data_IF_505379722157
#
_entry.id   IF_505379722157
#
_cell.length_a   1.000
_cell.length_b   1.000
_cell.length_c   1.000
_cell.angle_alpha   90.00
_cell.angle_beta   90.00
_cell.angle_gamma   90.00
#
_symmetry.space_group_name_H-M   'P 1'
#
loop_
_entity.id
_entity.type
_entity.pdbx_description
1 polymer ?
#
# COMPACT_ATOMS: atom_id res chain seq x y z
N UNK A 1 -7.40 -2.04 21.36
CA UNK A 1 -7.51 -1.59 19.81
C UNK A 1 -6.32 -1.36 18.94
N UNK A 2 -4.92 -2.10 18.41
CA UNK A 2 -4.08 -1.63 17.68
C UNK A 2 -3.98 -2.71 16.25
N UNK A 3 -3.93 -1.64 15.21
CA UNK A 3 -3.91 -1.76 13.55
C UNK A 3 -3.04 -1.77 12.98
N UNK A 4 -2.04 -2.78 12.81
CA UNK A 4 -1.19 -2.79 11.98
C UNK A 4 -1.67 -2.20 10.23
N UNK A 5 -0.98 -0.91 9.93
CA UNK A 5 -1.50 -0.57 8.28
C UNK A 5 -0.79 -0.97 7.17
N UNK A 6 0.49 -1.62 7.74
CA UNK A 6 1.50 -1.61 7.09
C UNK A 6 2.32 -3.17 7.31
N UNK A 7 1.58 -4.66 6.99
CA UNK A 7 2.38 -5.89 6.93
C UNK A 7 2.93 -5.81 5.84
N UNK A 8 3.79 -7.04 5.67
CA UNK A 8 4.14 -8.25 4.78
C UNK A 8 4.13 -9.77 5.06
N UNK A 9 4.20 -10.19 4.13
CA UNK A 9 4.29 -12.11 4.47
C UNK A 9 4.93 -12.53 3.19
N UNK A 10 5.33 -13.69 2.88
CA UNK A 10 6.29 -14.26 2.07
C UNK A 10 7.66 -14.07 2.52
N UNK A 11 8.57 -14.55 1.16
CA UNK A 11 9.86 -14.37 1.20
C UNK A 11 10.26 -12.97 0.19
N UNK A 12 11.17 -12.27 1.01
CA UNK A 12 11.50 -11.31 0.25
C UNK A 12 13.42 -11.36 0.34
N UNK A 13 14.22 -12.51 0.77
CA UNK A 13 15.12 -12.89 0.92
C UNK A 13 16.21 -12.31 -0.16
N UNK A 14 15.81 -12.49 -1.53
CA UNK A 14 16.65 -12.03 -2.82
C UNK A 14 16.73 -10.51 -2.89
N UNK A 15 16.11 -9.64 -2.19
CA UNK A 15 16.21 -8.05 -1.94
C UNK A 15 16.39 -7.74 -1.08
N UNK A 16 15.65 -7.90 0.42
CA UNK A 16 16.07 -7.36 1.49
C UNK A 16 16.28 -8.30 2.39
N UNK A 17 16.80 -9.87 1.94
CA UNK A 17 17.35 -10.80 3.35
C UNK A 17 16.15 -10.92 4.11
N UNK A 18 14.88 -10.94 4.12
CA UNK A 18 13.50 -11.23 5.17
C UNK A 18 12.91 -11.59 4.64
N UNK A 19 12.35 -12.71 5.48
CA UNK A 19 11.03 -13.85 4.94
C UNK A 19 10.19 -13.81 6.16
N UNK A 20 8.50 -13.75 6.32
CA UNK A 20 7.89 -13.96 7.60
C UNK A 20 7.08 -14.64 6.71
N UNK A 21 6.45 -15.93 7.04
CA UNK A 21 5.16 -16.96 7.07
C UNK A 21 4.12 -16.26 7.94
N UNK A 22 3.18 -17.40 7.33
CA UNK A 22 2.02 -17.21 8.44
C UNK A 22 1.50 -17.18 9.62
N UNK A 23 2.85 -18.40 10.04
CA UNK A 23 2.76 -18.66 11.48
C UNK A 23 3.81 -17.64 11.88
N UNK A 24 4.54 -17.41 11.59
CA UNK A 24 5.43 -16.18 12.22
C UNK A 24 4.74 -14.47 11.95
N UNK A 25 3.99 -14.20 11.38
CA UNK A 25 2.98 -12.68 11.29
C UNK A 25 1.92 -13.03 12.58
N UNK A 26 1.13 -14.26 12.72
CA UNK A 26 -0.06 -14.60 14.05
C UNK A 26 0.91 -14.73 15.28
N UNK A 27 2.48 -15.06 15.06
CA UNK A 27 2.83 -15.19 16.41
C UNK A 27 3.41 -13.87 16.64
N UNK A 28 4.15 -12.63 15.71
CA UNK A 28 4.52 -11.10 15.92
C UNK A 28 3.05 -10.55 16.35
N UNK A 29 1.72 -10.71 15.64
CA UNK A 29 0.69 -10.10 16.10
C UNK A 29 0.25 -10.02 17.67
N UNK A 30 0.37 -12.13 18.32
CA UNK A 30 -0.05 -12.07 19.78
C UNK A 30 1.32 -11.38 20.36
N UNK A 31 2.84 -11.72 19.98
CA UNK A 31 3.54 -11.02 20.74
C UNK A 31 3.52 -9.23 21.13
N UNK A 32 3.10 -8.66 19.83
CA UNK A 32 3.02 -7.03 19.99
C UNK A 32 1.36 -6.85 20.79
N UNK A 33 0.51 -7.80 20.81
CA UNK A 33 -0.82 -7.23 20.56
C UNK A 33 -1.44 -6.36 19.55
N UNK A 34 -1.13 -6.85 18.48
CA UNK A 34 -1.97 -5.70 17.38
C UNK A 34 -2.76 -7.09 17.29
N UNK A 35 -4.16 -6.76 17.31
CA UNK A 35 -5.69 -7.20 17.38
C UNK A 35 -6.26 -7.14 15.62
N UNK A 36 -5.82 -6.28 14.50
CA UNK A 36 -5.40 -6.33 13.32
C UNK A 36 -4.55 -5.64 13.00
N UNK A 37 -4.70 -5.93 11.11
CA UNK A 37 -3.70 -5.43 10.36
C UNK A 37 -3.84 -5.72 8.98
N UNK A 38 -3.38 -5.28 8.02
CA UNK A 38 -3.15 -5.34 6.28
C UNK A 38 -1.80 -6.53 5.61
N UNK A 39 -2.18 -6.63 5.06
CA UNK A 39 -0.85 -7.45 4.43
C UNK A 39 -1.27 -7.18 2.89
N UNK A 40 0.09 -7.87 2.60
CA UNK A 40 0.20 -7.93 1.44
C UNK A 40 1.29 -8.24 0.60
N UNK A 41 1.28 -9.02 -0.29
CA UNK A 41 2.85 -9.61 -1.58
C UNK A 41 1.95 -9.84 -2.73
N UNK A 42 3.22 -9.71 -3.75
CA UNK A 42 2.96 -9.74 -5.29
C UNK A 42 1.78 -10.91 -5.58
N UNK A 43 2.06 -12.18 -4.73
CA UNK A 43 0.66 -12.74 -4.99
C UNK A 43 -0.05 -12.82 -4.32
N UNK A 44 -0.89 -12.08 -5.24
CA UNK A 44 -2.58 -12.01 -4.12
C UNK A 44 -3.35 -13.41 -3.61
N UNK A 45 -3.08 -14.88 -4.48
CA UNK A 45 -3.46 -15.64 -3.73
C UNK A 45 -2.71 -16.38 -2.58
N UNK A 46 -1.57 -16.16 -2.30
CA UNK A 46 -1.13 -16.42 -1.37
C UNK A 46 -1.50 -15.52 -0.13
N UNK A 47 -1.92 -13.87 -0.34
CA UNK A 47 -2.21 -13.33 0.86
C UNK A 47 -3.80 -13.73 0.90
N UNK A 48 -4.91 -14.11 -0.38
CA UNK A 48 -6.15 -15.05 0.39
C UNK A 48 -5.67 -15.88 1.29
N UNK A 49 -4.94 -17.38 1.48
CA UNK A 49 -4.77 -18.02 2.41
C UNK A 49 -4.07 -17.51 3.75
N UNK A 50 -3.53 -16.26 3.72
CA UNK A 50 -2.86 -15.74 4.65
C UNK A 50 -4.19 -15.53 5.63
N UNK A 51 -5.10 -14.21 4.85
CA UNK A 51 -5.90 -13.72 5.50
C UNK A 51 -7.10 -14.54 6.05
N UNK A 52 -7.66 -15.07 5.26
CA UNK A 52 -7.93 -16.51 5.62
C UNK A 52 -7.68 -17.52 7.20
N UNK A 53 -6.95 -17.90 7.26
CA UNK A 53 -5.61 -18.03 8.19
C UNK A 53 -6.00 -17.64 9.58
N UNK A 54 -5.59 -16.49 9.41
CA UNK A 54 -5.01 -15.24 10.45
C UNK A 54 -6.20 -14.50 10.81
N UNK A 55 -7.13 -14.40 12.11
CA UNK A 55 -8.03 -13.49 12.50
C UNK A 55 -7.40 -12.58 12.78
N UNK A 56 -8.30 -11.13 11.88
CA UNK A 56 -7.99 -9.69 12.32
C UNK A 56 -7.39 -9.31 11.33
N UNK A 57 -6.95 -10.37 10.38
CA UNK A 57 -5.56 -10.05 9.08
C UNK A 57 -6.30 -10.12 7.49
N UNK A 58 -6.21 -8.56 7.17
CA UNK A 58 -7.21 -8.25 6.26
C UNK A 58 -5.89 -7.72 5.12
N UNK A 59 -6.16 -8.05 3.48
CA UNK A 59 -5.32 -8.31 2.92
C UNK A 59 -5.61 -6.43 1.89
N UNK A 60 -4.58 -6.25 1.17
CA UNK A 60 -4.60 -4.77 0.12
C UNK A 60 -3.88 -6.06 -1.57
N UNK A 61 -4.98 -5.51 -2.37
CA UNK A 61 -4.83 -6.13 -3.80
C UNK A 61 -3.21 -5.73 -4.03
N UNK A 62 -2.09 -6.36 -4.01
CA UNK A 62 -0.95 -5.89 -5.18
C UNK A 62 -1.56 -5.64 -6.58
N UNK A 63 -2.01 -4.29 -6.50
CA UNK A 63 -1.88 -4.23 -8.34
C UNK A 63 -1.05 -3.51 -9.14
N UNK A 64 -0.67 -4.64 -9.99
CA UNK A 64 0.37 -3.92 -10.89
C UNK A 64 -0.29 -3.97 -12.82
N UNK A 65 -0.58 -2.45 -13.07
CA UNK A 65 -1.27 -2.11 -14.11
C UNK A 65 -0.54 -2.81 -15.49
N UNK A 66 0.59 -3.41 -15.33
CA UNK A 66 1.42 -3.74 -16.31
C UNK A 66 1.70 -5.16 -17.19
N UNK A 67 0.67 -5.84 -16.26
CA UNK A 67 0.54 -7.21 -16.33
C UNK A 67 -0.69 -7.26 -16.98
N UNK A 68 -0.98 -8.41 -18.19
CA UNK A 68 -2.33 -8.66 -18.73
C UNK A 68 -3.45 -8.79 -17.93
N UNK A 69 -4.58 -8.34 -18.44
CA UNK A 69 -5.58 -8.33 -17.29
C UNK A 69 -6.10 -8.02 -15.75
N UNK A 70 -4.82 -6.69 -15.66
CA UNK A 70 -4.51 -6.45 -14.43
C UNK A 70 -5.80 -6.15 -13.49
N UNK A 71 -6.54 -5.30 -14.51
CA UNK A 71 -8.02 -5.18 -14.31
C UNK A 71 -9.22 -6.22 -13.21
N UNK A 72 -8.95 -6.62 -14.42
CA UNK A 72 -10.18 -8.45 -13.88
C UNK A 72 -9.39 -8.73 -12.96
N UNK A 73 -8.59 -9.04 -12.53
CA UNK A 73 -7.77 -9.82 -11.63
C UNK A 73 -7.75 -9.02 -10.02
N UNK A 74 -7.94 -7.40 -10.09
CA UNK A 74 -7.74 -6.58 -8.94
C UNK A 74 -9.56 -6.64 -8.72
N UNK A 75 -10.18 -6.83 -9.90
CA UNK A 75 -12.14 -6.52 -9.51
C UNK A 75 -12.44 -8.04 -9.28
N UNK A 76 -11.72 -9.25 -8.93
CA UNK A 76 -11.87 -10.11 -8.45
C UNK A 76 -11.95 -10.28 -6.89
N UNK A 77 -10.13 -10.02 -6.88
CA UNK A 77 -9.37 -10.42 -5.11
C UNK A 77 -10.44 -9.39 -4.31
N UNK A 78 -10.52 -7.58 -4.99
CA UNK A 78 -11.52 -6.91 -4.33
C UNK A 78 -12.79 -6.98 -4.08
N UNK A 79 -13.65 -8.79 -4.58
CA UNK A 79 -14.48 -9.28 -4.21
C UNK A 79 -14.66 -9.92 -3.23
N UNK A 80 -12.95 -9.93 -2.22
CA UNK A 80 -13.20 -11.04 -1.47
C UNK A 80 -13.07 -10.12 -0.06
N UNK A 81 -13.91 -10.03 1.12
CA UNK A 81 -14.83 -9.44 2.30
C UNK A 81 -13.62 -9.33 2.95
N UNK A 82 -12.41 -9.75 2.88
CA UNK A 82 -11.11 -9.44 3.37
C UNK A 82 -10.11 -9.00 2.78
N UNK A 83 -10.09 -8.00 1.71
CA UNK A 83 -9.40 -7.22 0.86
C UNK A 83 -10.14 -6.16 1.26
N UNK A 84 -9.24 -4.60 1.33
CA UNK A 84 -9.86 -3.83 1.66
C UNK A 84 -9.18 -2.10 0.84
N UNK A 85 -8.73 -2.90 -0.36
CA UNK A 85 -7.89 -1.87 -1.07
C UNK A 85 -7.07 -2.23 -1.61
N UNK A 86 -5.95 -1.37 -2.57
CA UNK A 86 -5.30 -1.80 -3.08
C UNK A 86 -3.73 -1.67 -2.93
N UNK A 87 -2.53 -2.29 -2.82
CA UNK A 87 -1.23 -1.77 -2.93
C UNK A 87 -0.29 -1.94 -4.08
N UNK A 88 0.26 -0.40 -4.13
CA UNK A 88 0.86 -0.31 -5.90
C UNK A 88 2.51 0.20 -5.03
N UNK A 89 3.39 -0.78 -6.08
CA UNK A 89 4.56 -0.46 -5.74
C UNK A 89 4.80 0.03 -7.12
N UNK A 90 4.79 1.29 -7.53
CA UNK A 90 5.47 2.00 -9.00
C UNK A 90 6.99 2.04 -8.95
N UNK A 91 7.54 1.95 -8.34
CA UNK A 91 9.01 1.50 -8.66
C UNK A 91 9.69 0.09 -8.80
N UNK A 92 8.98 -0.86 -8.32
CA UNK A 92 9.33 -2.80 -8.58
C UNK A 92 8.32 -2.79 -9.91
N UNK A 93 7.43 -2.79 -9.69
CA UNK A 93 6.41 -2.68 -10.84
C UNK A 93 6.09 -1.91 -12.19
N UNK A 94 7.79 -0.54 -12.51
CA UNK A 94 8.11 -0.28 -13.36
C UNK A 94 6.99 1.10 -14.22
N UNK A 95 6.12 1.62 -13.43
CA UNK A 95 5.30 2.64 -14.03
C UNK A 95 5.21 3.80 -13.32
N UNK A 96 5.10 5.18 -13.87
CA UNK A 96 4.52 6.12 -13.00
C UNK A 96 3.26 6.30 -12.01
N UNK A 97 3.12 6.95 -10.91
CA UNK A 97 2.13 6.60 -10.28
C UNK A 97 0.71 7.39 -10.92
N UNK A 98 1.00 8.43 -11.81
CA UNK A 98 -0.24 8.74 -12.60
C UNK A 98 -0.23 8.68 -14.46
N UNK A 99 0.17 7.03 -14.82
CA UNK A 99 0.12 6.88 -15.67
C UNK A 99 -0.94 6.31 -16.18
N UNK A 100 -2.05 6.38 -17.44
CA UNK A 100 -2.90 5.91 -17.62
C UNK A 100 -3.82 4.78 -17.47
N UNK A 101 -2.33 3.66 -17.48
CA UNK A 101 -2.86 2.20 -17.38
C UNK A 101 -3.69 1.99 -15.88
N UNK A 102 -2.78 2.92 -14.73
CA UNK A 102 -3.60 3.64 -13.23
C UNK A 102 -4.57 3.44 -13.15
N UNK A 103 -5.80 4.76 -14.17
CA UNK A 103 -6.23 5.29 -14.08
C UNK A 103 -7.63 4.30 -13.69
N UNK A 104 -8.07 2.97 -14.58
CA UNK A 104 -8.83 2.32 -14.46
C UNK A 104 -9.15 1.64 -12.89
N UNK A 105 -8.06 1.29 -12.67
CA UNK A 105 -7.68 0.68 -10.83
C UNK A 105 -8.21 1.80 -9.89
N UNK A 106 -8.11 3.10 -10.17
CA UNK A 106 -8.53 4.53 -9.13
C UNK A 106 -9.79 4.42 -9.30
N UNK A 107 -10.38 4.81 -10.65
CA UNK A 107 -11.82 4.34 -10.47
C UNK A 107 -12.11 3.40 -10.41
N UNK A 108 -11.93 2.21 -10.10
CA UNK A 108 -12.83 1.04 -9.09
C UNK A 108 -12.59 1.39 -7.97
N UNK A 109 -11.90 1.71 -7.67
CA UNK A 109 -11.44 2.40 -5.73
C UNK A 109 -12.30 3.22 -5.57
N UNK A 110 -12.43 4.08 -6.60
CA UNK A 110 -13.41 5.07 -6.47
C UNK A 110 -15.21 4.38 -6.05
N UNK A 111 -15.35 4.16 -6.95
CA UNK A 111 -16.49 3.39 -7.36
C UNK A 111 -17.15 2.12 -6.00
N UNK A 112 -15.80 1.50 -5.57
CA UNK A 112 -16.09 0.96 -3.85
C UNK A 112 -15.56 1.64 -3.18
N UNK A 113 -15.58 2.47 -2.74
CA UNK A 113 -15.22 3.70 -1.80
C UNK A 113 -13.76 2.81 -1.10
N UNK A 114 -12.83 2.28 -1.86
CA UNK A 114 -11.73 1.75 -1.02
C UNK A 114 -10.12 2.46 -1.28
N UNK A 115 -9.42 2.54 -0.33
CA UNK A 115 -7.83 3.10 -0.65
C UNK A 115 -6.95 2.35 -1.19
N UNK A 116 -5.66 3.27 -1.64
CA UNK A 116 -4.72 2.78 -2.65
C UNK A 116 -3.44 2.86 -1.54
N UNK A 117 -2.68 1.82 -1.35
CA UNK A 117 -1.44 2.59 -0.69
C UNK A 117 -0.49 2.31 -1.89
N UNK A 118 0.35 3.50 -1.71
CA UNK A 118 1.35 4.04 -3.11
C UNK A 118 2.30 3.95 -2.32
N UNK A 119 3.61 2.96 -2.41
CA UNK A 119 5.14 3.45 -2.06
C UNK A 119 5.40 4.73 -2.36
N UNK A 120 6.03 5.31 -1.27
CA UNK A 120 6.45 6.82 -1.52
C UNK A 120 8.13 6.59 -1.10
N UNK A 121 8.59 7.29 -1.54
CA UNK A 121 10.06 7.81 -1.07
C UNK A 121 11.17 7.22 -2.04
N UNK A 122 11.29 7.01 -2.73
CA UNK A 122 12.10 6.58 -3.96
C UNK A 122 12.12 6.60 -4.99
N UNK A 123 12.79 7.78 -5.75
CA UNK A 123 13.56 7.85 -6.95
C UNK A 123 13.25 6.76 -8.31
N UNK A 124 12.79 6.84 -9.52
CA UNK A 124 11.97 7.93 -10.22
C UNK A 124 10.56 8.48 -9.90
N UNK A 125 10.09 7.41 -9.78
CA UNK A 125 8.61 7.09 -10.01
C UNK A 125 7.83 6.87 -8.52
N UNK A 126 8.15 6.76 -7.34
CA UNK A 126 7.65 6.91 -6.08
C UNK A 126 8.13 8.25 -5.11
N UNK A 127 7.63 9.28 -6.19
CA UNK A 127 8.48 10.44 -5.21
C UNK A 127 7.05 11.20 -4.92
N UNK A 128 6.62 12.00 -3.73
CA UNK A 128 5.29 12.64 -3.47
C UNK A 128 4.82 13.69 -4.51
N UNK A 129 5.38 14.44 -5.45
CA UNK A 129 4.79 15.22 -6.02
C UNK A 129 4.27 14.15 -7.58
N UNK A 130 4.90 13.11 -7.61
CA UNK A 130 4.60 11.94 -8.70
C UNK A 130 3.33 11.82 -8.69
N UNK A 131 3.10 11.16 -7.05
CA UNK A 131 1.95 11.07 -6.56
C UNK A 131 0.51 11.27 -6.65
N UNK A 132 1.28 12.64 -5.99
CA UNK A 132 0.44 14.25 -6.11
C UNK A 132 -0.24 14.53 -7.27
N UNK A 133 0.39 14.09 -8.84
CA UNK A 133 -0.26 14.11 -10.26
C UNK A 133 -1.63 13.38 -10.17
N UNK A 134 -1.34 11.93 -9.36
CA UNK A 134 -2.22 11.23 -9.49
C UNK A 134 -3.96 11.56 -8.72
N UNK A 135 -3.48 11.96 -7.41
CA UNK A 135 -4.10 12.36 -6.40
C UNK A 135 -4.98 14.15 -6.91
N UNK A 136 -4.25 14.88 -7.42
CA UNK A 136 -5.45 16.01 -7.85
C UNK A 136 -6.30 15.63 -9.52
N UNK A 137 -5.70 14.40 -10.30
CA UNK A 137 -6.43 13.93 -11.24
C UNK A 137 -7.76 13.53 -10.43
N UNK A 138 -7.35 12.59 -9.43
CA UNK A 138 -8.92 11.88 -8.86
C UNK A 138 -9.34 12.50 -7.46
N UNK A 139 -9.77 13.51 -7.51
CA UNK A 139 -10.06 14.21 -5.87
C UNK A 139 -11.26 12.93 -5.25
N UNK A 140 -11.96 12.21 -6.06
CA UNK A 140 -12.58 10.97 -5.08
C UNK A 140 -11.86 9.79 -4.72
N UNK A 141 -10.86 9.97 -4.73
CA UNK A 141 -9.81 9.05 -4.74
C UNK A 141 -9.22 8.90 -2.98
N UNK A 142 -9.58 7.90 -2.13
CA UNK A 142 -8.60 7.33 -1.26
C UNK A 142 -7.13 7.49 -1.16
N UNK A 143 -6.24 8.18 -1.34
CA UNK A 143 -4.92 7.46 -1.55
C UNK A 143 -3.62 7.79 -0.53
N UNK A 144 -3.31 6.91 0.10
CA UNK A 144 -2.36 6.74 1.09
C UNK A 144 -1.07 6.77 0.56
N UNK A 145 0.17 7.81 0.96
CA UNK A 145 1.30 7.69 0.65
C UNK A 145 2.34 7.12 1.75
N UNK A 146 2.53 5.62 1.32
CA UNK A 146 3.61 4.52 2.63
C UNK A 146 4.75 5.62 2.64
N UNK A 147 5.14 4.81 3.85
CA UNK A 147 6.15 5.52 4.58
C UNK A 147 6.64 6.80 4.22
N UNK A 148 5.60 7.82 4.20
CA UNK A 148 5.70 8.99 4.11
C UNK A 148 6.97 9.91 3.50
N UNK A 149 7.12 9.25 2.13
CA UNK A 149 8.26 9.77 1.52
C UNK A 149 9.88 9.66 2.42
N UNK A 150 9.81 7.84 2.59
CA UNK A 150 11.25 7.24 3.40
C UNK A 150 12.30 7.78 3.65
N UNK A 151 13.29 8.33 4.34
CA UNK A 151 14.31 8.17 4.56
C UNK A 151 15.34 9.57 3.77
N UNK A 152 14.13 10.26 3.06
CA UNK A 152 14.92 11.63 2.95
C UNK A 152 14.01 12.52 3.34
N UNK A 153 14.66 13.64 4.22
CA UNK A 153 13.74 14.66 4.74
C UNK A 153 13.30 15.56 3.53
N UNK A 154 13.87 15.90 2.45
CA UNK A 154 12.47 16.24 1.08
C UNK A 154 11.37 15.76 0.83
N UNK A 155 11.60 14.53 0.53
CA UNK A 155 10.65 13.91 0.09
C UNK A 155 9.54 13.35 1.75
N UNK A 156 9.71 13.37 2.71
CA UNK A 156 9.30 13.43 4.21
C UNK A 156 7.94 14.65 4.01
N UNK A 157 9.13 15.52 3.99
CA UNK A 157 8.38 17.20 3.60
C UNK A 157 7.67 17.37 2.57
N UNK A 158 7.72 16.74 1.52
CA UNK A 158 6.95 16.89 0.46
C UNK A 158 5.77 15.82 0.36
N UNK A 159 5.65 14.66 0.99
CA UNK A 159 4.90 14.12 1.49
C UNK A 159 3.72 14.42 2.30
N UNK A 160 4.11 15.65 3.58
CA UNK A 160 3.12 16.51 4.65
C UNK A 160 2.89 17.34 3.41
N UNK A 161 3.36 18.14 3.15
CA UNK A 161 2.85 18.82 2.10
C UNK A 161 1.79 18.63 0.64
N UNK A 162 1.89 17.73 0.50
CA UNK A 162 0.90 17.34 -0.59
C UNK A 162 -0.35 16.71 0.30
N UNK A 163 -0.46 16.10 1.27
CA UNK A 163 -1.18 15.80 2.06
C UNK A 163 -1.96 17.26 2.71
N UNK A 164 -1.64 18.62 3.34
CA UNK A 164 -2.00 19.03 3.39
C UNK A 164 -3.11 20.11 2.17
N UNK A 165 -2.30 19.94 1.23
CA UNK A 165 -2.89 20.39 -0.18
C UNK A 165 -4.01 19.96 -0.60
N UNK A 166 -4.21 18.11 -0.27
CA UNK A 166 -4.87 17.51 -0.88
C UNK A 166 -5.68 16.59 0.30
N UNK A 167 -6.94 16.93 0.22
CA UNK A 167 -8.10 16.51 1.61
C UNK A 167 -8.18 15.01 1.28
N UNK A 168 -7.73 14.32 0.15
CA UNK A 168 -7.79 12.82 -0.60
C UNK A 168 -6.87 12.20 -0.19
N UNK A 169 -5.53 12.77 0.47
CA UNK A 169 -4.15 12.16 0.72
C UNK A 169 -3.76 11.24 1.77
N UNK A 170 -3.42 10.54 2.37
CA UNK A 170 -3.17 10.07 3.39
C UNK A 170 -1.61 9.87 3.67
N UNK A 171 -1.04 9.45 4.98
CA UNK A 171 0.21 9.71 5.31
C UNK A 171 0.40 7.74 6.18
N UNK A 172 1.18 7.26 5.67
CA UNK A 172 1.26 5.87 6.74
C UNK A 172 3.08 5.95 6.76
N UNK A 173 2.74 5.97 8.03
CA UNK A 173 4.16 6.17 8.62
C UNK A 173 4.98 5.27 9.26
N UNK A 174 4.95 3.95 8.94
CA UNK A 174 5.85 2.94 9.17
C UNK A 174 7.24 3.31 7.92
N UNK A 175 8.31 2.48 8.88
CA UNK A 175 9.54 2.51 8.16
C UNK A 175 10.33 4.00 7.74
N UNK A 176 10.11 4.80 8.57
CA UNK A 176 9.94 6.48 8.33
C UNK A 176 11.20 6.55 9.22
N UNK A 177 12.55 6.94 8.81
CA UNK A 177 13.62 7.00 10.06
C UNK A 177 13.51 7.89 10.94
N UNK A 178 12.30 9.20 10.60
CA UNK A 178 12.82 10.48 11.26
C UNK A 178 11.69 10.64 12.04
N UNK A 179 11.72 10.28 13.26
CA UNK A 179 10.58 10.06 14.31
C UNK A 179 9.65 11.44 14.41
N UNK A 180 10.90 12.19 14.77
CA UNK A 180 10.20 13.79 14.99
C UNK A 180 9.43 14.71 14.14
N UNK A 181 9.21 13.84 12.81
CA UNK A 181 7.92 13.82 12.01
C UNK A 181 6.58 13.47 12.15
N UNK A 182 6.32 13.02 12.80
CA UNK A 182 5.14 12.28 12.75
C UNK A 182 4.94 12.80 14.75
N UNK A 183 3.56 13.63 14.49
CA UNK A 183 2.79 14.04 15.63
C UNK A 183 1.64 13.49 15.76
#
# INVERSE_FOLDING_TARGET
>A
MIFDSHMHVGSFESMFGVAIDRDGIDKLMREHEIENGVVFHPDNAYVVEVVESVPGLYGLVWANPRLPGYLDVATEFLGHPKFLGMKMHPLLDGFHPNDPSVHPLIELLVERDMPTLIHCGHPIFTLPWSIEELAVGFPAAKIILGHMGHGNVVYINGSIEVALRNSNVYLETSGMPMHTKIR
#
